data_IF_270506730621
#
_entry.id   IF_270506730621
#
_cell.length_a   1.000
_cell.length_b   1.000
_cell.length_c   1.000
_cell.angle_alpha   90.00
_cell.angle_beta   90.00
_cell.angle_gamma   90.00
#
_symmetry.space_group_name_H-M   'P 1'
#
loop_
_entity.id
_entity.type
_entity.pdbx_description
1 polymer ?
#
# COMPACT_ATOMS: atom_id res chain seq x y z
N UNK A 1 3.02 -5.20 22.49
CA UNK A 1 3.36 -6.49 21.52
C UNK A 1 4.37 -5.53 20.39
N UNK A 2 6.04 -5.98 20.28
CA UNK A 2 6.94 -5.40 19.28
C UNK A 2 6.44 -5.78 17.68
N UNK A 3 5.70 -4.81 16.65
CA UNK A 3 5.11 -4.83 15.80
C UNK A 3 6.22 -5.55 14.76
N UNK A 4 6.15 -6.63 14.50
CA UNK A 4 6.72 -7.34 13.59
C UNK A 4 7.15 -6.43 11.96
N UNK A 5 7.98 -6.56 11.49
CA UNK A 5 8.21 -5.55 10.18
C UNK A 5 8.41 -6.39 8.87
N UNK A 6 7.52 -6.39 8.09
CA UNK A 6 7.86 -7.51 6.83
C UNK A 6 8.80 -7.13 6.38
N UNK A 7 9.65 -8.45 6.04
CA UNK A 7 10.85 -8.53 4.99
C UNK A 7 10.63 -8.63 3.79
N UNK A 8 9.51 -9.26 3.01
CA UNK A 8 8.88 -9.28 1.77
C UNK A 8 8.57 -7.59 0.88
N UNK A 9 8.29 -7.63 -0.16
CA UNK A 9 7.59 -6.66 -0.22
C UNK A 9 5.97 -7.06 -1.00
N UNK A 10 5.37 -5.84 -0.65
CA UNK A 10 3.88 -5.86 -1.12
C UNK A 10 3.53 -4.47 -2.45
N UNK A 11 2.96 -5.50 -3.43
CA UNK A 11 2.78 -4.47 -4.41
C UNK A 11 1.33 -4.20 -4.98
N UNK A 12 1.16 -2.87 -4.64
CA UNK A 12 -0.41 -2.81 -4.83
C UNK A 12 -0.51 -2.10 -5.77
N UNK A 13 -1.45 -2.58 -6.91
CA UNK A 13 -1.51 -2.29 -8.44
C UNK A 13 -2.98 -1.81 -8.63
N UNK A 14 -2.96 -0.55 -9.29
CA UNK A 14 -4.56 0.43 -9.66
C UNK A 14 -5.29 -0.20 -10.33
N UNK A 15 -4.81 -1.37 -10.94
CA UNK A 15 -5.78 -2.18 -12.12
C UNK A 15 -5.46 -1.64 -13.74
N UNK A 16 -5.91 -2.65 -14.81
CA UNK A 16 -5.05 -2.16 -15.77
C UNK A 16 -4.12 -1.84 -16.38
N UNK A 17 -3.37 -2.33 -15.60
CA UNK A 17 -1.94 -2.12 -15.90
C UNK A 17 -1.20 -2.64 -17.07
N UNK A 18 0.02 -1.97 -17.28
CA UNK A 18 0.32 -2.56 -18.70
C UNK A 18 1.07 -4.06 -18.58
N UNK A 19 0.35 -5.02 -19.59
CA UNK A 19 0.89 -6.34 -20.16
C UNK A 19 1.15 -6.28 -21.73
N UNK A 20 2.19 -5.49 -22.20
CA UNK A 20 2.69 -5.21 -23.55
C UNK A 20 1.62 -5.09 -24.36
N UNK A 21 1.42 -5.65 -25.72
CA UNK A 21 0.62 -5.65 -26.67
C UNK A 21 -0.94 -6.43 -26.58
N UNK A 22 -1.41 -6.67 -25.03
CA UNK A 22 -2.45 -7.20 -24.77
C UNK A 22 -3.39 -5.66 -23.94
N UNK A 23 -2.71 -4.88 -24.23
CA UNK A 23 -3.55 -4.20 -23.11
C UNK A 23 -3.13 -2.72 -23.75
N UNK A 24 -4.24 -1.54 -23.71
CA UNK A 24 -3.87 -0.35 -24.64
C UNK A 24 -4.14 0.70 -22.64
N UNK A 25 -2.84 1.39 -22.67
CA UNK A 25 -3.18 2.04 -21.46
C UNK A 25 -3.26 3.84 -22.63
N UNK A 26 -3.98 4.17 -21.68
CA UNK A 26 -5.00 5.40 -22.21
C UNK A 26 -3.88 6.57 -22.29
N UNK A 27 -2.73 6.64 -21.76
CA UNK A 27 -1.43 7.78 -21.25
C UNK A 27 -0.15 7.28 -22.15
N UNK A 28 -0.37 6.27 -22.76
CA UNK A 28 1.28 5.36 -23.46
C UNK A 28 1.55 6.61 -24.23
N UNK A 29 1.18 6.72 -25.13
CA UNK A 29 1.46 8.13 -26.17
C UNK A 29 2.00 9.33 -26.05
N UNK A 30 1.29 9.40 -25.06
CA UNK A 30 1.40 10.85 -24.35
C UNK A 30 2.31 10.62 -22.99
N UNK A 31 3.01 9.99 -22.63
CA UNK A 31 3.45 10.37 -21.09
C UNK A 31 5.23 9.46 -21.49
N UNK A 32 5.67 10.72 -21.51
CA UNK A 32 7.37 10.57 -22.00
C UNK A 32 7.82 9.69 -20.73
N UNK A 33 7.29 8.64 -19.41
CA UNK A 33 7.93 8.34 -18.37
C UNK A 33 7.47 6.73 -18.56
N UNK A 34 6.48 6.71 -19.72
CA UNK A 34 6.00 4.80 -19.89
C UNK A 34 7.06 4.07 -20.15
N UNK A 35 7.05 3.31 -19.43
CA UNK A 35 7.86 2.11 -19.85
C UNK A 35 7.30 0.49 -19.48
N UNK A 36 7.03 -0.03 -20.66
CA UNK A 36 6.58 -1.48 -21.17
C UNK A 36 6.95 -2.71 -19.82
N UNK A 37 5.62 -2.73 -19.19
CA UNK A 37 5.91 -3.60 -18.24
C UNK A 37 6.58 -3.53 -16.74
N UNK A 38 6.82 -1.85 -16.42
CA UNK A 38 7.24 -1.54 -15.59
C UNK A 38 6.85 -2.10 -14.16
N UNK A 39 5.65 -2.12 -14.21
CA UNK A 39 4.77 -2.87 -12.80
C UNK A 39 5.05 -4.10 -12.96
N UNK A 40 4.74 -4.72 -13.69
CA UNK A 40 5.02 -6.58 -14.06
C UNK A 40 6.27 -6.69 -13.23
N UNK A 41 7.26 -6.64 -14.14
CA UNK A 41 8.58 -6.83 -13.82
C UNK A 41 8.93 -6.37 -12.35
N UNK A 42 8.08 -5.28 -11.62
CA UNK A 42 8.19 -5.45 -9.91
C UNK A 42 7.97 -6.40 -9.35
N UNK A 43 7.69 -7.63 -9.56
CA UNK A 43 7.48 -9.18 -9.38
C UNK A 43 8.62 -9.86 -9.23
N UNK A 44 9.54 -9.41 -10.37
CA UNK A 44 11.01 -10.03 -10.80
C UNK A 44 11.53 -10.52 -9.07
N UNK A 45 12.17 -11.65 -8.75
CA UNK A 45 13.00 -11.90 -7.60
C UNK A 45 14.27 -11.67 -8.18
N UNK A 46 14.86 -10.82 -7.03
CA UNK A 46 16.14 -10.12 -7.60
C UNK A 46 17.07 -11.22 -8.06
N UNK A 47 16.94 -12.79 -7.29
CA UNK A 47 17.87 -13.64 -7.87
C UNK A 47 17.92 -14.16 -8.99
N UNK A 48 18.26 -14.28 -9.52
CA UNK A 48 18.79 -14.95 -10.54
C UNK A 48 18.64 -16.43 -10.76
N UNK A 49 17.51 -17.04 -11.88
CA UNK A 49 17.31 -18.87 -11.89
C UNK A 49 15.80 -19.19 -11.96
N UNK A 50 15.63 -19.72 -11.02
CA UNK A 50 14.00 -20.41 -10.97
C UNK A 50 13.06 -19.06 -10.61
N UNK A 51 12.28 -18.72 -11.26
CA UNK A 51 11.57 -17.72 -11.02
C UNK A 51 9.94 -18.46 -10.91
N UNK A 52 9.16 -18.36 -9.94
CA UNK A 52 7.99 -18.90 -9.46
C UNK A 52 6.81 -18.11 -9.27
N UNK A 53 6.08 -18.07 -10.07
CA UNK A 53 5.12 -16.84 -9.63
C UNK A 53 3.57 -17.48 -9.67
N UNK A 54 2.98 -17.79 -8.72
CA UNK A 54 1.82 -18.00 -8.47
C UNK A 54 0.42 -16.92 -8.53
N UNK A 55 -0.80 -17.18 -9.64
CA UNK A 55 -1.84 -16.16 -9.90
C UNK A 55 -2.90 -16.53 -9.04
N UNK A 56 -3.70 -15.99 -8.18
CA UNK A 56 -4.71 -15.93 -7.81
C UNK A 56 -6.18 -15.49 -8.11
N UNK A 57 -6.59 -16.41 -8.93
CA UNK A 57 -7.36 -15.84 -9.39
C UNK A 57 -8.81 -16.00 -9.54
N UNK A 58 -9.45 -16.96 -8.16
CA UNK A 58 -10.15 -16.30 -7.04
C UNK A 58 -11.27 -15.64 -7.41
N UNK A 59 -10.94 -14.33 -7.39
CA UNK A 59 -11.53 -12.84 -7.62
C UNK A 59 -12.20 -12.69 -8.49
N UNK A 60 -12.16 -12.98 -10.04
CA UNK A 60 -12.12 -12.65 -11.38
C UNK A 60 -13.50 -13.91 -11.69
N UNK A 61 -14.24 -12.96 -12.63
CA UNK A 61 -15.34 -14.16 -12.91
C UNK A 61 -14.88 -14.67 -14.66
N UNK A 62 -13.58 -14.09 -14.99
CA UNK A 62 -13.42 -14.87 -16.37
C UNK A 62 -11.89 -15.16 -16.47
N UNK A 63 -11.41 -16.11 -15.26
CA UNK A 63 -10.38 -16.94 -15.07
C UNK A 63 -9.40 -17.24 -16.15
N UNK A 64 -10.17 -17.96 -17.21
CA UNK A 64 -9.52 -18.07 -18.62
C UNK A 64 -8.82 -17.31 -19.40
N UNK A 65 -9.44 -15.79 -18.99
CA UNK A 65 -8.67 -14.49 -19.94
C UNK A 65 -7.67 -14.23 -19.35
N UNK A 66 -8.13 -13.97 -18.31
CA UNK A 66 -7.11 -13.65 -16.95
C UNK A 66 -5.25 -14.58 -16.91
N UNK A 67 -6.27 -15.70 -17.18
CA UNK A 67 -4.48 -16.73 -17.41
C UNK A 67 -3.83 -16.45 -18.56
N UNK A 68 -4.44 -16.66 -20.13
CA UNK A 68 -3.85 -16.25 -21.02
C UNK A 68 -2.93 -15.38 -21.46
N UNK A 69 -3.56 -13.57 -20.36
CA UNK A 69 -3.07 -12.69 -20.91
C UNK A 69 -1.89 -12.54 -20.13
N UNK A 70 -2.14 -12.53 -18.82
CA UNK A 70 -0.89 -12.90 -17.39
C UNK A 70 0.07 -13.97 -17.81
N UNK A 71 -0.24 -15.17 -18.35
CA UNK A 71 0.61 -15.98 -18.73
C UNK A 71 1.61 -15.80 -19.75
N UNK A 72 0.93 -14.68 -20.95
CA UNK A 72 2.03 -14.56 -21.82
C UNK A 72 2.87 -13.07 -21.78
N UNK A 73 2.31 -12.19 -20.58
CA UNK A 73 2.87 -11.03 -19.79
C UNK A 73 4.77 -11.59 -19.48
N UNK A 74 4.10 -12.55 -18.20
CA UNK A 74 5.17 -12.51 -17.54
C UNK A 74 5.96 -13.44 -17.88
N UNK A 75 6.12 -14.75 -19.03
CA UNK A 75 6.50 -15.33 -19.93
C UNK A 75 7.65 -14.72 -20.49
N UNK A 76 6.97 -13.39 -20.98
CA UNK A 76 8.18 -12.60 -21.68
C UNK A 76 8.58 -11.66 -21.02
N UNK A 77 8.36 -11.38 -19.40
CA UNK A 77 9.06 -10.76 -18.36
C UNK A 77 10.19 -11.36 -18.15
N UNK A 78 10.18 -13.02 -18.40
CA UNK A 78 11.33 -13.93 -18.13
C UNK A 78 10.97 -15.10 -16.93
N UNK A 79 9.53 -14.89 -16.06
CA UNK A 79 9.16 -15.94 -15.09
C UNK A 79 9.35 -17.03 -15.88
N UNK A 80 9.96 -18.14 -15.27
CA UNK A 80 10.04 -19.73 -15.81
C UNK A 80 9.04 -20.61 -15.34
N UNK A 81 8.30 -20.57 -14.44
CA UNK A 81 6.73 -21.17 -13.72
C UNK A 81 5.80 -20.09 -13.48
N UNK A 82 4.99 -20.49 -14.17
CA UNK A 82 3.86 -19.25 -13.84
C UNK A 82 2.12 -20.13 -13.65
N UNK A 83 1.64 -20.44 -12.15
CA UNK A 83 1.07 -21.34 -11.86
C UNK A 83 -0.06 -20.25 -11.77
N UNK A 84 -1.68 -21.05 -11.83
CA UNK A 84 -2.70 -20.15 -11.37
C UNK A 84 -3.57 -20.99 -10.40
N UNK A 85 -3.99 -20.51 -9.50
CA UNK A 85 -4.50 -20.92 -8.39
C UNK A 85 -5.82 -20.23 -8.63
N UNK A 86 -7.13 -20.99 -8.67
CA UNK A 86 -8.64 -21.01 -8.38
C UNK A 86 -9.68 -21.02 -7.81
N UNK A 87 -10.10 -20.93 -6.61
CA UNK A 87 -10.79 -21.50 -5.52
C UNK A 87 -11.86 -20.73 -5.70
N UNK A 88 -13.03 -21.39 -5.63
CA UNK A 88 -14.22 -21.40 -5.50
C UNK A 88 -15.02 -21.16 -3.61
N UNK A 89 -14.76 -21.45 -3.13
CA UNK A 89 -15.25 -22.04 -1.07
C UNK A 89 -13.82 -21.88 -0.50
N UNK A 90 -13.89 -21.31 0.96
CA UNK A 90 -13.09 -21.35 1.77
C UNK A 90 -12.68 -22.92 2.47
N UNK A 91 -13.28 -23.85 1.82
CA UNK A 91 -12.54 -25.16 2.27
C UNK A 91 -11.00 -25.46 1.34
N UNK A 92 -11.67 -25.19 -0.26
CA UNK A 92 -10.29 -25.67 -1.49
C UNK A 92 -9.16 -24.59 -0.92
N UNK A 93 -9.64 -23.52 -0.54
CA UNK A 93 -8.33 -22.62 0.46
C UNK A 93 -7.53 -23.11 1.40
N UNK A 94 -7.96 -24.62 1.75
CA UNK A 94 -7.01 -24.82 3.21
C UNK A 94 -6.25 -26.58 1.90
N UNK A 95 -6.31 -26.63 0.92
CA UNK A 95 -5.75 -27.59 -0.02
C UNK A 95 -4.02 -27.64 -0.03
N UNK A 96 -3.64 -28.81 0.79
CA UNK A 96 -2.36 -28.57 1.03
C UNK A 96 -1.60 -28.29 -0.34
N UNK A 97 -2.04 -28.75 -1.59
CA UNK A 97 -1.18 -28.68 -2.74
C UNK A 97 -0.92 -26.96 -2.59
N UNK A 98 -2.01 -26.68 -2.58
CA UNK A 98 -2.02 -24.90 -2.81
C UNK A 98 -0.53 -24.09 -1.70
N UNK A 99 -1.03 -24.82 -1.11
CA UNK A 99 0.29 -24.51 0.44
C UNK A 99 1.63 -24.66 0.05
N UNK A 100 1.61 -25.72 -0.69
CA UNK A 100 2.75 -26.55 -0.87
C UNK A 100 3.60 -25.40 -2.27
N UNK A 101 3.00 -25.12 -3.28
CA UNK A 101 3.16 -24.23 -4.34
C UNK A 101 3.16 -22.91 -4.03
N UNK A 102 2.65 -22.68 -2.96
CA UNK A 102 3.05 -21.04 -2.13
C UNK A 102 3.88 -20.94 -1.79
N UNK A 103 4.53 -21.80 -0.90
CA UNK A 103 5.54 -22.39 -0.13
C UNK A 103 7.14 -22.23 -1.14
N UNK A 104 6.49 -22.62 -2.25
CA UNK A 104 7.64 -22.72 -3.64
C UNK A 104 7.63 -21.54 -4.12
N UNK A 105 6.95 -20.29 -4.20
CA UNK A 105 6.76 -19.52 -5.22
C UNK A 105 7.53 -18.28 -4.85
N UNK A 106 8.55 -17.52 -5.58
CA UNK A 106 9.01 -16.09 -5.50
C UNK A 106 7.99 -15.14 -4.98
N UNK A 107 6.86 -15.12 -6.14
CA UNK A 107 5.56 -14.04 -5.71
C UNK A 107 4.42 -14.73 -6.15
N UNK A 108 3.73 -13.99 -5.25
CA UNK A 108 1.96 -14.34 -5.42
C UNK A 108 1.06 -12.78 -6.01
N UNK A 109 0.67 -13.12 -7.06
CA UNK A 109 -0.18 -12.06 -7.27
C UNK A 109 -1.84 -12.32 -6.87
N UNK A 110 -2.65 -11.70 -6.63
CA UNK A 110 -4.12 -11.27 -6.52
C UNK A 110 -4.43 -11.08 -7.65
N UNK A 111 -4.97 -11.52 -8.58
CA UNK A 111 -5.66 -10.35 -9.71
C UNK A 111 -7.37 -9.77 -9.75
N UNK A 112 -7.60 -9.21 -10.29
CA UNK A 112 -8.61 -8.23 -9.92
C UNK A 112 -9.85 -9.47 -10.20
N UNK A 113 -11.01 -8.46 -9.86
CA UNK A 113 -12.78 -8.98 -10.25
C UNK A 113 -13.15 -8.74 -9.06
N UNK A 114 -13.79 -9.47 -8.03
CA UNK A 114 -14.64 -9.11 -6.83
C UNK A 114 -13.83 -8.95 -5.42
N UNK A 115 -13.55 -8.31 -4.63
CA UNK A 115 -12.71 -8.21 -3.62
C UNK A 115 -13.25 -8.71 -2.64
N UNK A 116 -14.78 -8.24 -2.68
CA UNK A 116 -15.87 -8.86 -1.20
C UNK A 116 -15.65 -11.12 -1.49
N UNK A 117 -15.83 -11.32 -2.59
CA UNK A 117 -15.33 -12.61 -2.96
C UNK A 117 -14.64 -13.11 -2.55
N UNK A 118 -13.38 -12.52 -2.76
CA UNK A 118 -11.80 -12.56 -2.72
C UNK A 118 -11.66 -12.91 -1.25
N UNK A 119 -11.72 -12.38 -0.42
CA UNK A 119 -11.93 -11.88 1.17
C UNK A 119 -12.24 -12.80 2.05
N UNK A 120 -13.88 -13.63 1.52
CA UNK A 120 -14.71 -14.23 1.98
C UNK A 120 -14.05 -15.69 1.41
N UNK A 121 -14.02 -16.04 0.65
CA UNK A 121 -13.08 -17.07 0.31
C UNK A 121 -11.75 -17.32 0.64
N UNK A 122 -11.33 -16.55 0.95
CA UNK A 122 -9.38 -16.92 1.46
C UNK A 122 -9.14 -16.76 2.72
N UNK A 123 -9.79 -15.39 3.77
CA UNK A 123 -10.12 -14.49 4.57
C UNK A 123 -9.73 -16.11 5.93
N UNK A 124 -8.99 -15.42 6.54
CA UNK A 124 -9.04 -16.76 7.72
C UNK A 124 -8.60 -18.63 6.97
N UNK A 125 -7.40 -18.27 6.37
CA UNK A 125 -7.75 -19.78 5.57
C UNK A 125 -5.70 -20.16 5.69
N UNK A 126 -5.24 -21.35 5.72
CA UNK A 126 -3.92 -21.83 5.29
C UNK A 126 -3.36 -21.46 4.63
N UNK A 127 -4.00 -21.15 2.85
CA UNK A 127 -3.43 -20.15 2.48
C UNK A 127 -2.82 -18.89 2.42
N UNK A 128 -3.96 -18.38 3.01
CA UNK A 128 -3.18 -16.56 3.66
C UNK A 128 -1.96 -16.62 4.61
N UNK A 129 -2.33 -17.40 5.42
CA UNK A 129 -1.72 -17.71 6.76
C UNK A 129 -0.31 -17.90 6.19
N UNK A 130 -0.18 -18.93 5.17
CA UNK A 130 1.48 -19.27 4.85
C UNK A 130 1.92 -18.08 4.09
N UNK A 131 1.12 -17.65 3.23
CA UNK A 131 1.20 -15.95 2.05
C UNK A 131 1.76 -14.95 3.45
N UNK A 132 1.22 -15.31 4.48
CA UNK A 132 1.79 -14.18 5.22
C UNK A 132 2.77 -14.02 6.06
N UNK A 133 3.08 -15.69 6.42
CA UNK A 133 3.95 -15.94 7.30
C UNK A 133 5.48 -15.70 6.25
N UNK A 134 5.36 -16.06 5.05
CA UNK A 134 6.48 -15.28 3.88
C UNK A 134 6.84 -14.20 3.88
N UNK A 135 5.43 -13.29 3.73
CA UNK A 135 5.75 -11.69 4.10
C UNK A 135 6.53 -11.31 4.90
N UNK A 136 6.04 -11.85 6.22
CA UNK A 136 6.75 -11.66 7.19
C UNK A 136 8.37 -11.85 7.59
N UNK A 137 8.67 -13.31 6.70
CA UNK A 137 9.95 -14.12 6.95
C UNK A 137 11.16 -13.73 5.77
N UNK A 138 10.24 -13.50 4.68
CA UNK A 138 11.33 -13.74 3.02
C UNK A 138 11.39 -12.69 2.47
N UNK A 139 13.06 -12.31 2.93
CA UNK A 139 12.97 -10.50 1.88
C UNK A 139 12.99 -10.54 0.41
N UNK A 140 13.12 -12.03 -0.03
CA UNK A 140 12.50 -12.18 -1.48
C UNK A 140 11.27 -12.53 -1.91
N UNK A 141 10.25 -12.35 -0.82
CA UNK A 141 8.54 -12.82 -1.30
C UNK A 141 8.08 -11.54 -1.85
N UNK A 142 7.52 -12.00 -2.92
CA UNK A 142 7.08 -10.91 -3.19
C UNK A 142 5.16 -10.78 -2.92
N UNK A 143 4.37 -10.14 -2.23
CA UNK A 143 2.49 -10.03 -2.73
C UNK A 143 2.80 -9.08 -3.18
N UNK A 144 1.34 -9.09 -3.87
CA UNK A 144 0.87 -8.33 -5.32
C UNK A 144 -0.68 -8.59 -5.04
N UNK A 145 -0.87 -7.49 -5.63
CA UNK A 145 -2.37 -7.42 -5.79
C UNK A 145 -3.39 -6.36 -6.51
N UNK A 146 -3.80 -6.35 -7.95
CA UNK A 146 -4.41 -5.68 -8.81
C UNK A 146 -6.21 -5.41 -8.94
N UNK A 147 -6.03 -4.13 -8.61
CA UNK A 147 -7.76 -4.44 -8.51
C UNK A 147 -8.38 -4.18 -7.10
N UNK A 148 -9.39 -5.34 -7.41
CA UNK A 148 -9.62 -6.02 -6.54
C UNK A 148 -8.50 -7.04 -5.73
N UNK A 149 -7.78 -7.44 -5.71
CA UNK A 149 -6.16 -7.90 -5.27
C UNK A 149 -5.76 -6.67 -4.41
N UNK A 150 -5.33 -5.40 -4.91
CA UNK A 150 -4.94 -4.74 -4.20
C UNK A 150 -6.06 -4.24 -3.15
N UNK A 151 -6.82 -3.55 -3.28
CA UNK A 151 -7.94 -3.12 -2.35
C UNK A 151 -8.26 -4.57 -1.09
N UNK A 152 -8.26 -5.90 -1.49
CA UNK A 152 -8.45 -6.55 -0.29
C UNK A 152 -6.87 -6.76 0.18
N UNK A 153 -5.58 -6.11 -0.42
CA UNK A 153 -4.87 -6.34 0.58
C UNK A 153 -4.45 -5.96 2.00
N UNK A 154 -5.39 -4.64 2.24
CA UNK A 154 -5.48 -4.19 3.42
C UNK A 154 -6.05 -4.94 3.86
N UNK A 155 -6.33 -4.08 5.50
CA UNK A 155 -6.93 -5.00 6.58
C UNK A 155 -8.47 -4.25 6.87
N UNK A 156 -8.56 -3.54 5.95
CA UNK A 156 -9.84 -2.54 5.91
C UNK A 156 -10.17 -2.26 4.45
N UNK A 157 -11.31 -2.60 3.76
CA UNK A 157 -11.60 -2.68 2.71
C UNK A 157 -12.98 -1.86 2.12
N UNK A 158 -13.14 -1.49 0.92
CA UNK A 158 -14.06 -1.00 0.67
C UNK A 158 -14.92 -2.20 -0.29
N UNK A 159 -16.04 -2.69 -0.55
CA UNK A 159 -16.40 -3.62 -0.91
C UNK A 159 -18.07 -3.66 -1.69
N UNK A 160 -18.24 -2.10 -1.07
CA UNK A 160 -19.28 -1.32 -1.75
C UNK A 160 -19.21 -0.04 -2.21
N UNK A 161 -19.55 0.87 -3.04
CA UNK A 161 -19.98 2.23 -3.13
C UNK A 161 -20.25 2.76 -3.99
N UNK A 162 -21.10 3.90 -4.23
CA UNK A 162 -21.73 4.57 -5.44
C UNK A 162 -20.96 5.49 -5.64
N UNK A 163 -21.44 5.76 -7.06
CA UNK A 163 -20.88 6.86 -7.67
C UNK A 163 -21.98 8.35 -7.08
N UNK A 164 -21.72 9.00 -6.26
CA UNK A 164 -22.65 10.43 -6.27
C UNK A 164 -21.74 11.50 -6.53
N UNK A 165 -22.69 12.91 -6.97
CA UNK A 165 -22.23 14.11 -7.11
C UNK A 165 -21.73 14.72 -6.02
N UNK A 166 -22.32 14.16 -4.62
CA UNK A 166 -21.60 14.80 -3.29
C UNK A 166 -21.37 13.29 -2.40
N UNK A 167 -20.68 13.55 -1.40
CA UNK A 167 -20.24 12.48 -0.28
C UNK A 167 -21.37 12.45 0.37
N UNK A 168 -22.00 11.40 0.51
CA UNK A 168 -23.44 11.59 1.67
C UNK A 168 -23.24 9.69 2.45
N UNK A 169 -23.33 10.59 3.52
CA UNK A 169 -23.17 9.03 4.68
C UNK A 169 -23.71 7.74 4.31
N UNK A 170 -23.02 6.61 4.27
CA UNK A 170 -23.79 5.60 3.96
C UNK A 170 -23.69 4.78 2.80
N UNK A 171 -23.34 5.31 1.90
CA UNK A 171 -23.29 4.99 0.44
C UNK A 171 -21.69 3.92 -0.06
N UNK A 172 -21.10 4.18 1.14
CA UNK A 172 -19.68 2.98 1.31
C UNK A 172 -19.71 2.81 2.20
N UNK A 173 -19.96 1.07 1.64
CA UNK A 173 -19.52 0.05 2.75
C UNK A 173 -17.90 -0.70 2.87
N UNK A 174 -17.69 -0.51 3.96
CA UNK A 174 -16.10 -1.19 4.52
C UNK A 174 -16.82 -2.67 4.49
N UNK A 175 -15.28 -3.79 4.63
CA UNK A 175 -15.41 -5.19 5.15
C UNK A 175 -13.90 -5.45 5.36
N UNK A 176 -13.53 -6.33 6.28
CA UNK A 176 -12.14 -6.90 6.44
C UNK A 176 -11.73 -7.24 5.36
N UNK A 177 -10.10 -7.35 4.91
CA UNK A 177 -9.68 -7.09 3.85
C UNK A 177 -8.62 -8.61 4.35
N UNK A 178 -7.69 -9.15 3.77
CA UNK A 178 -6.81 -9.84 4.04
C UNK A 178 -5.36 -9.69 4.71
N UNK A 179 -5.57 -8.26 5.04
CA UNK A 179 -4.34 -8.02 6.22
C UNK A 179 -2.72 -8.00 5.97
N UNK A 180 -2.46 -7.87 4.58
CA UNK A 180 -1.02 -7.79 4.33
C UNK A 180 -0.90 -6.35 4.59
N UNK A 181 -1.49 -4.78 5.09
CA UNK A 181 -1.09 -3.82 5.40
C UNK A 181 -1.95 -3.47 6.30
N UNK A 182 -1.75 -2.85 7.18
CA UNK A 182 -2.70 -2.35 8.34
C UNK A 182 -3.16 -0.74 7.96
N UNK A 183 -3.91 -0.03 8.86
CA UNK A 183 -4.16 1.29 8.68
C UNK A 183 -3.98 2.04 7.47
N UNK A 184 -4.74 1.66 6.59
CA UNK A 184 -4.76 1.73 4.87
C UNK A 184 -6.18 1.19 4.26
N UNK A 185 -6.71 2.24 3.71
CA UNK A 185 -7.78 1.56 2.88
C UNK A 185 -7.34 2.28 1.68
N UNK A 186 -7.69 0.94 0.92
CA UNK A 186 -7.30 1.24 -0.27
C UNK A 186 -8.21 1.13 -1.84
N UNK A 187 -8.41 1.90 -2.89
CA UNK A 187 -9.02 1.87 -3.85
C UNK A 187 -8.04 2.34 -4.97
N UNK A 188 -8.91 1.64 -6.05
CA UNK A 188 -8.32 1.26 -7.37
C UNK A 188 -9.02 1.50 -8.64
N UNK A 189 -8.57 2.05 -9.68
CA UNK A 189 -9.16 2.36 -11.06
C UNK A 189 -9.37 3.72 -10.41
N UNK A 190 -8.52 4.85 -9.30
CA UNK A 190 -9.34 5.64 -8.73
C UNK A 190 -9.52 7.02 -9.52
N UNK A 191 -8.81 7.26 -10.23
CA UNK A 191 -8.78 8.46 -11.27
C UNK A 191 -10.15 8.67 -11.92
N UNK A 192 -10.19 7.75 -12.95
CA UNK A 192 -10.58 7.10 -14.67
C UNK A 192 -12.27 6.93 -13.42
N UNK A 193 -12.53 6.38 -12.53
CA UNK A 193 -13.54 6.13 -11.95
C UNK A 193 -14.31 7.37 -11.09
N UNK A 194 -13.64 8.01 -11.06
CA UNK A 194 -14.39 9.49 -9.98
C UNK A 194 -14.34 9.00 -8.29
N UNK A 195 -13.32 8.37 -7.84
CA UNK A 195 -13.66 7.67 -6.83
C UNK A 195 -12.84 8.55 -5.49
N UNK A 196 -12.78 9.77 -5.25
CA UNK A 196 -12.68 10.25 -4.85
C UNK A 196 -13.49 10.37 -3.81
N UNK A 197 -14.61 10.51 -3.38
CA UNK A 197 -15.72 10.87 -2.50
C UNK A 197 -16.35 9.75 -2.36
N UNK A 198 -15.69 8.64 -2.69
CA UNK A 198 -16.06 6.98 -1.62
C UNK A 198 -14.75 7.23 -0.95
N UNK A 199 -13.69 7.20 -1.11
CA UNK A 199 -12.85 6.98 -0.16
C UNK A 199 -12.44 8.19 0.77
N UNK A 200 -12.92 9.37 0.73
CA UNK A 200 -12.97 10.07 1.68
C UNK A 200 -13.88 9.91 2.72
N UNK A 201 -15.09 9.37 2.28
CA UNK A 201 -16.30 8.99 2.86
C UNK A 201 -15.88 7.76 4.37
N UNK A 202 -15.16 6.71 3.46
CA UNK A 202 -14.17 5.96 3.98
C UNK A 202 -13.24 5.82 4.73
N UNK A 203 -12.47 7.06 4.82
CA UNK A 203 -11.78 7.39 5.51
C UNK A 203 -11.97 8.18 6.69
N UNK A 204 -13.10 9.24 6.93
CA UNK A 204 -13.56 10.08 7.55
C UNK A 204 -14.61 8.84 9.01
N UNK A 205 -15.05 8.15 8.46
CA UNK A 205 -15.81 6.60 9.23
C UNK A 205 -14.56 6.09 9.79
N UNK A 206 -13.30 6.23 9.62
CA UNK A 206 -11.73 5.43 9.92
C UNK A 206 -10.76 6.18 9.79
N UNK A 207 -10.49 7.36 10.91
CA UNK A 207 -9.64 8.23 10.63
C UNK A 207 -8.21 7.89 11.38
N UNK A 208 -7.92 6.73 11.99
CA UNK A 208 -6.80 6.04 11.91
C UNK A 208 -6.12 5.43 10.65
N UNK A 209 -6.90 5.18 9.88
CA UNK A 209 -6.26 4.66 9.20
C UNK A 209 -5.32 6.30 7.77
N UNK A 210 -5.41 5.54 6.74
CA UNK A 210 -4.74 6.47 5.45
C UNK A 210 -5.29 5.63 4.57
N UNK A 211 -6.11 6.74 3.58
CA UNK A 211 -6.26 6.42 1.84
C UNK A 211 -5.55 6.55 1.08
N UNK A 212 -5.13 5.47 0.13
CA UNK A 212 -4.55 5.02 -1.03
C UNK A 212 -5.86 4.92 -2.19
N UNK A 213 -5.45 5.69 -3.44
CA UNK A 213 -5.81 6.38 -4.46
C UNK A 213 -5.13 5.70 -5.80
N UNK A 214 -5.09 4.82 -5.82
CA UNK A 214 -3.96 3.88 -7.20
C UNK A 214 -4.84 4.05 -8.59
N UNK A 215 -4.20 5.29 -9.54
CA UNK A 215 -4.90 5.28 -11.18
C UNK A 215 -4.15 3.76 -11.66
N UNK A 216 -5.02 3.97 -12.79
CA UNK A 216 -5.10 2.69 -13.67
C UNK A 216 -3.37 2.83 -14.19
N UNK A 217 -2.86 1.46 -14.62
CA UNK A 217 -1.39 1.44 -14.78
C UNK A 217 -0.26 2.02 -14.02
N UNK A 218 -0.57 2.21 -12.21
CA UNK A 218 -0.29 2.91 -11.08
C UNK A 218 0.04 1.71 -10.24
N UNK A 219 1.37 1.55 -9.59
CA UNK A 219 1.74 0.77 -8.58
C UNK A 219 2.35 1.39 -7.12
N UNK A 220 1.94 1.08 -6.07
CA UNK A 220 3.31 1.26 -5.12
C UNK A 220 3.91 0.08 -4.15
N UNK A 221 5.28 0.29 -4.75
CA UNK A 221 6.26 -0.71 -3.95
C UNK A 221 6.13 -0.76 -2.43
N UNK A 222 5.55 -1.32 -1.45
CA UNK A 222 5.83 -0.92 -0.41
C UNK A 222 6.81 -2.37 0.43
N UNK A 223 7.80 -1.44 1.00
CA UNK A 223 8.90 -2.48 1.76
C UNK A 223 9.03 -1.92 3.55
N UNK A 224 9.23 -2.99 4.01
CA UNK A 224 8.88 -3.26 5.50
C UNK A 224 7.81 -2.28 5.87
N UNK A 225 6.64 -2.62 5.41
CA UNK A 225 5.47 -2.55 5.69
C UNK A 225 5.30 -0.44 5.89
N UNK A 226 6.17 0.11 5.40
CA UNK A 226 5.92 1.29 5.55
C UNK A 226 6.72 2.60 4.43
N UNK A 227 8.03 1.92 3.70
CA UNK A 227 8.36 2.93 2.46
C UNK A 227 7.69 2.56 1.44
N UNK A 228 6.47 3.35 1.04
CA UNK A 228 5.95 3.24 0.08
C UNK A 228 6.77 3.98 -1.30
N UNK A 229 6.93 3.30 -2.79
CA UNK A 229 7.68 3.75 -3.76
C UNK A 229 6.50 3.66 -4.96
N UNK A 230 6.01 4.79 -5.34
CA UNK A 230 5.05 4.84 -6.68
C UNK A 230 6.39 4.82 -7.74
N UNK A 231 5.44 3.74 -8.56
CA UNK A 231 5.91 2.74 -10.35
C UNK A 231 4.54 3.42 -11.08
N UNK A 232 4.64 2.82 -12.41
CA UNK A 232 3.75 2.81 -13.60
C UNK A 232 4.00 4.41 -14.25
N UNK A 233 3.01 4.32 -14.53
CA UNK A 233 2.65 5.42 -15.79
C UNK A 233 1.48 6.82 -15.20
N UNK A 234 0.48 6.36 -14.64
CA UNK A 234 -0.25 7.24 -13.86
C UNK A 234 -0.08 8.00 -12.37
N UNK A 235 -0.51 8.14 -11.08
CA UNK A 235 -1.13 8.63 -9.87
C UNK A 235 -1.23 8.10 -9.05
N UNK A 236 -0.74 8.15 -8.12
CA UNK A 236 -1.31 7.72 -7.11
C UNK A 236 -1.75 9.14 -6.07
N UNK A 237 -2.99 9.01 -5.47
CA UNK A 237 -3.52 10.07 -4.41
C UNK A 237 -3.88 9.45 -3.01
N UNK A 238 -2.46 10.08 -1.84
CA UNK A 238 -3.01 9.40 -0.65
C UNK A 238 -3.77 10.68 -0.43
N UNK A 239 -4.83 10.24 0.85
CA UNK A 239 -5.32 11.21 1.37
C UNK A 239 -5.24 10.46 2.75
N UNK A 240 -4.65 11.74 3.78
CA UNK A 240 -4.75 11.89 5.27
C UNK A 240 -5.80 12.69 5.78
N UNK A 241 -6.23 12.42 6.94
CA UNK A 241 -7.33 12.34 7.53
C UNK A 241 -6.89 12.84 8.86
N UNK A 242 -5.53 12.83 9.44
CA UNK A 242 -5.41 13.10 10.81
C UNK A 242 -5.46 14.55 11.42
N UNK A 243 -5.35 15.21 9.99
CA UNK A 243 -5.58 17.18 10.69
C UNK A 243 -6.86 17.29 10.38
N UNK A 244 -7.69 16.37 10.34
CA UNK A 244 -9.46 17.04 9.68
C UNK A 244 -9.65 17.62 11.55
N UNK A 245 -9.54 18.76 11.43
CA UNK A 245 -10.37 20.12 12.41
C UNK A 245 -11.75 19.64 12.94
N UNK A 246 -12.63 19.56 11.72
CA UNK A 246 -13.99 18.99 11.89
C UNK A 246 -14.97 18.68 10.84
N UNK A 247 -15.64 17.72 11.03
CA UNK A 247 -16.43 17.06 10.34
C UNK A 247 -17.87 16.79 10.67
N UNK A 248 -18.95 16.71 10.03
CA UNK A 248 -20.46 16.24 10.33
C UNK A 248 -20.31 14.54 10.70
N UNK A 249 -19.47 13.53 10.07
CA UNK A 249 -19.41 12.10 9.67
C UNK A 249 -20.19 11.37 10.70
N UNK A 250 -19.70 12.06 12.04
CA UNK A 250 -20.27 11.56 13.21
C UNK A 250 -22.09 11.58 13.74
N UNK A 251 -22.74 12.77 13.01
CA UNK A 251 -24.14 13.16 13.79
C UNK A 251 -24.71 13.07 12.06
N UNK A 252 -24.49 12.99 11.26
CA UNK A 252 -24.67 13.05 9.94
C UNK A 252 -25.75 12.30 10.12
N UNK A 253 -27.69 11.74 9.36
CA UNK A 253 -28.16 11.28 8.87
C UNK A 253 -27.66 10.49 7.96
N UNK A 254 -27.76 9.32 7.15
CA UNK A 254 -28.08 8.48 5.78
C UNK A 254 -28.80 9.09 4.59
N UNK A 255 -27.72 9.27 3.95
CA UNK A 255 -28.00 10.86 2.39
C UNK A 255 -27.45 11.85 2.81
N UNK A 256 -27.40 12.13 3.71
CA UNK A 256 -26.59 13.94 3.77
C UNK A 256 -25.52 14.03 3.39
N UNK A 257 -24.97 15.06 2.87
CA UNK A 257 -23.92 15.84 2.42
C UNK A 257 -22.99 15.45 3.67
N UNK A 258 -21.94 14.78 3.00
CA UNK A 258 -20.78 14.99 4.30
C UNK A 258 -19.59 16.55 3.86
N UNK A 259 -18.83 17.01 5.11
CA UNK A 259 -18.02 17.89 4.98
C UNK A 259 -17.22 17.62 5.93
N UNK A 260 -15.97 18.01 5.61
CA UNK A 260 -14.58 17.90 6.10
C UNK A 260 -13.46 19.13 5.87
N UNK A 261 -12.86 19.54 7.31
CA UNK A 261 -12.06 20.59 6.94
C UNK A 261 -10.65 19.87 7.01
N UNK A 262 -9.26 20.48 6.50
CA UNK A 262 -8.30 20.19 6.32
C UNK A 262 -8.00 18.83 5.98
N UNK A 263 -8.30 18.23 5.02
CA UNK A 263 -7.86 16.76 4.28
C UNK A 263 -6.73 17.38 3.74
N UNK A 264 -5.90 16.54 4.01
CA UNK A 264 -4.26 16.68 3.56
C UNK A 264 -4.31 15.51 2.42
N UNK A 265 -4.29 15.64 1.04
CA UNK A 265 -3.43 15.31 -0.37
C UNK A 265 -2.28 15.49 -0.71
N UNK A 266 -1.76 14.38 -1.16
CA UNK A 266 -0.32 14.48 -1.56
C UNK A 266 -0.80 13.67 -2.85
N UNK A 267 -0.18 14.13 -3.92
CA UNK A 267 -0.22 13.32 -4.96
C UNK A 267 1.77 12.73 -5.80
N UNK A 268 1.54 11.19 -5.64
CA UNK A 268 2.57 11.06 -6.28
C UNK A 268 2.82 10.15 -7.56
N UNK A 269 3.74 10.52 -8.46
CA UNK A 269 3.83 9.96 -9.36
C UNK A 269 5.54 9.03 -9.43
N UNK A 270 5.14 8.37 -10.64
CA UNK A 270 6.97 7.33 -11.14
C UNK A 270 7.88 8.26 -10.29
N UNK A 271 8.43 7.43 -9.05
CA UNK A 271 10.02 7.95 -8.75
C UNK A 271 9.86 8.74 -7.23
N UNK A 272 8.52 8.72 -6.73
CA UNK A 272 7.90 9.66 -5.83
C UNK A 272 7.97 8.51 -4.34
N UNK A 273 8.04 9.11 -3.32
CA UNK A 273 7.91 8.24 -1.75
C UNK A 273 7.26 8.94 -1.12
N UNK A 274 6.73 7.76 -0.19
CA UNK A 274 5.70 8.12 1.13
C UNK A 274 5.71 7.21 2.25
N UNK A 275 6.09 7.64 3.67
CA UNK A 275 5.97 7.07 4.56
C UNK A 275 4.88 6.67 5.38
N UNK A 276 4.57 5.60 4.86
CA UNK A 276 3.25 5.68 5.94
C UNK A 276 2.61 5.58 7.29
N UNK A 277 3.63 5.28 8.13
CA UNK A 277 3.69 5.63 9.44
C UNK A 277 3.78 7.03 9.98
N UNK A 278 5.11 7.66 9.19
CA UNK A 278 5.57 9.18 9.73
C UNK A 278 4.35 9.49 8.78
N UNK A 279 3.64 9.23 7.91
CA UNK A 279 2.08 10.42 6.84
C UNK A 279 3.17 11.46 5.53
N UNK A 280 4.47 11.04 5.84
CA UNK A 280 5.59 11.93 5.12
C UNK A 280 5.97 11.53 3.46
N UNK A 281 5.85 12.65 2.56
CA UNK A 281 5.64 12.50 1.37
C UNK A 281 7.44 12.43 1.13
N UNK A 282 8.21 12.43 0.05
CA UNK A 282 9.32 12.21 -0.25
C UNK A 282 9.57 12.55 -1.93
N UNK A 283 9.85 13.51 -2.42
CA UNK A 283 10.47 13.25 -3.83
C UNK A 283 11.11 12.38 -4.60
N UNK A 284 12.09 12.38 -3.45
CA UNK A 284 12.78 11.37 -4.15
C UNK A 284 13.92 10.11 -3.11
N UNK A 285 14.56 9.38 -3.37
CA UNK A 285 15.17 8.28 -2.67
C UNK A 285 16.05 9.07 -1.93
N UNK A 286 16.98 10.28 -2.30
CA UNK A 286 17.86 10.95 -0.96
C UNK A 286 16.77 11.58 0.34
N UNK A 287 15.75 11.89 -0.27
CA UNK A 287 15.02 12.88 0.47
C UNK A 287 13.71 12.15 1.48
N UNK A 288 13.98 10.35 0.92
CA UNK A 288 13.06 9.43 1.92
C UNK A 288 14.29 9.16 2.70
N UNK A 289 15.61 9.01 2.74
CA UNK A 289 17.03 8.61 3.41
C UNK A 289 16.91 9.88 4.38
N UNK A 290 17.09 11.16 3.99
CA UNK A 290 16.98 12.07 5.17
C UNK A 290 15.60 12.20 6.00
N UNK A 291 14.79 11.62 5.51
CA UNK A 291 13.18 12.11 6.30
C UNK A 291 12.86 11.15 7.09
N UNK A 292 13.61 9.84 6.95
CA UNK A 292 13.86 8.32 8.10
C UNK A 292 14.88 9.09 8.99
N UNK A 293 16.07 9.65 8.77
CA UNK A 293 17.18 10.31 9.27
C UNK A 293 16.25 11.37 10.50
N UNK A 294 15.85 11.70 9.82
CA UNK A 294 14.58 12.63 11.16
C UNK A 294 13.83 12.25 12.36
N UNK A 295 13.14 10.95 11.80
CA UNK A 295 12.06 10.25 12.45
C UNK A 295 12.51 9.78 13.83
N UNK A 296 13.82 9.40 13.32
CA UNK A 296 14.42 8.24 14.20
C UNK A 296 15.28 9.29 15.35
N UNK A 297 15.32 10.52 15.13
CA UNK A 297 16.01 11.58 15.93
C UNK A 297 14.89 12.12 16.67
N UNK A 298 14.07 12.36 16.15
CA UNK A 298 12.89 12.36 16.84
C UNK A 298 12.22 11.76 18.32
N UNK A 299 12.18 10.45 17.57
CA UNK A 299 12.23 8.87 18.17
C UNK A 299 12.63 8.86 19.48
N UNK A 300 14.34 8.98 19.60
CA UNK A 300 15.11 9.48 20.38
C UNK A 300 15.43 10.31 21.22
N UNK A 301 14.52 11.47 20.75
CA UNK A 301 13.87 12.44 21.40
C UNK A 301 12.78 12.55 22.53
N UNK A 302 12.43 11.82 22.48
CA UNK A 302 11.18 11.36 23.23
C UNK A 302 11.35 12.39 24.53
N UNK A 303 10.27 13.21 25.13
CA UNK A 303 10.91 14.57 26.18
C UNK A 303 10.51 13.32 27.42
N UNK A 304 11.64 12.79 28.07
CA UNK A 304 11.57 12.39 29.72
C UNK A 304 11.34 13.60 30.00
N UNK A 305 9.37 13.58 30.84
CA UNK A 305 9.17 14.68 31.69
C UNK A 305 9.73 16.11 31.77
N UNK A 306 8.87 17.04 30.91
CA UNK A 306 9.44 18.16 31.17
C UNK A 306 8.07 18.09 32.53
N UNK A 307 8.95 18.21 33.98
CA UNK A 307 7.94 18.61 34.85
C UNK A 307 7.78 19.86 35.20
N UNK A 308 6.84 20.63 34.92
CA UNK A 308 6.60 21.78 34.71
C UNK A 308 6.73 22.20 36.46
N UNK A 309 7.17 22.64 37.24
CA UNK A 309 7.16 22.72 38.37
C UNK A 309 7.71 24.00 38.77
N UNK A 310 6.79 25.13 39.14
CA UNK A 310 7.15 26.13 39.48
C UNK A 310 7.89 27.19 39.19
N UNK A 311 8.00 28.23 38.39
CA UNK A 311 8.54 29.37 37.76
C UNK A 311 9.51 29.49 38.86
N UNK A 312 11.32 29.33 38.04
CA UNK A 312 11.82 30.61 37.84
C UNK A 312 13.11 30.30 37.07
N UNK A 313 13.37 31.62 36.21
CA UNK A 313 14.59 31.17 35.22
C UNK A 313 15.33 31.07 35.88
N UNK A 314 16.28 29.79 35.38
CA UNK A 314 17.76 29.94 35.31
C UNK A 314 18.67 29.93 34.45
N UNK A 315 19.19 30.94 34.16
CA UNK A 315 20.45 31.07 32.58
C UNK A 315 21.20 29.88 33.08
N UNK A 316 21.50 29.15 31.86
CA UNK A 316 22.79 28.63 31.66
C UNK A 316 23.96 29.34 31.37
N UNK A 317 25.13 29.46 32.30
CA UNK A 317 26.02 29.95 31.64
C UNK A 317 27.14 28.70 31.41
N UNK A 318 27.54 29.25 30.04
CA UNK A 318 28.69 28.05 29.48
C UNK A 318 29.73 28.05 30.44
N UNK A 319 30.58 26.87 30.25
CA UNK A 319 31.55 27.09 30.83
C UNK A 319 32.64 27.87 30.08
N UNK A 320 33.71 28.43 30.50
CA UNK A 320 34.68 29.24 29.86
C UNK A 320 35.87 28.17 30.11
N UNK A 321 36.62 27.31 29.11
CA UNK A 321 37.89 26.55 28.77
C UNK A 321 38.96 27.70 29.08
N UNK A 322 39.97 27.34 29.79
CA UNK A 322 41.58 27.81 29.30
C UNK A 322 42.04 29.07 29.49
N UNK A 323 43.19 29.00 30.52
CA UNK A 323 44.65 29.58 29.95
C UNK A 323 45.71 28.88 30.86
N UNK A 324 46.32 28.28 30.22
CA UNK A 324 47.40 28.16 31.27
C UNK A 324 48.46 28.91 31.17
N UNK A 325 48.90 29.75 32.09
CA UNK A 325 50.37 30.22 31.95
C UNK A 325 51.45 29.76 32.83
N UNK A 326 52.81 29.31 32.45
CA UNK A 326 53.60 28.67 33.19
C UNK A 326 54.92 29.56 32.93
N UNK A 327 55.61 29.72 33.91
CA UNK A 327 57.02 30.18 34.04
C UNK A 327 58.09 31.76 33.80
N UNK A 328 58.49 31.96 35.16
CA UNK A 328 60.08 32.82 34.99
C UNK A 328 58.92 33.94 36.33
N UNK A 329 60.56 33.79 37.15
CA UNK A 329 61.21 33.40 37.67
C UNK A 329 61.57 33.01 39.17
#
# INVERSE_FOLDING_TARGET
MQKQIPKGKLLLIGGAEDKGKSTIVDIEGKNKQFEEFEILKGLLPEKKGKRILEIITTASQEPKEVMKTYQRAFKEIGFNHIGFISMENNPQARNPLWIKRINNAHAVLFAGGDQFRLSTILGNTDIIDVIMERYYKDPDFIVAGTSAGAMAAASLMIYEGQRNEAMLKNTVKVSSGLGFIDHCIIDTHFVKRGRFGRLVEALLMNPSCIGIGLGEDTALVIRKGNEAECKGSGMVVILDGRDISETNIAYAEPGTPLWAENLRVHILTKGNYFLLHERKFAASKKQLNKEKIGSKIIDKVKPDKIIIENGKKITKKKPKKAAKKRVKK
#
